data_IF_976404893442
#
_entry.id   IF_976404893442
#
_cell.length_a   1.000
_cell.length_b   1.000
_cell.length_c   1.000
_cell.angle_alpha   90.00
_cell.angle_beta   90.00
_cell.angle_gamma   90.00
#
_symmetry.space_group_name_H-M   'P 1'
#
loop_
_entity.id
_entity.type
_entity.pdbx_description
1 polymer ?
#
# COMPACT_ATOMS: atom_id res chain seq x y z
N UNK A 1 30.56 -3.56 5.54
CA UNK A 1 30.43 -3.81 6.85
C UNK A 1 29.61 -5.07 6.38
N UNK A 2 29.10 -5.89 7.43
CA UNK A 2 28.42 -6.88 7.28
C UNK A 2 26.66 -6.13 7.83
N UNK A 3 25.84 -6.55 7.04
CA UNK A 3 24.67 -5.67 7.20
C UNK A 3 23.29 -6.74 7.50
N UNK A 4 22.60 -6.70 8.88
CA UNK A 4 21.55 -8.24 8.25
C UNK A 4 20.48 -6.58 8.23
N UNK A 5 19.48 -8.16 7.52
CA UNK A 5 18.14 -6.87 7.06
C UNK A 5 16.48 -8.01 7.80
N UNK A 6 15.79 -7.33 8.72
CA UNK A 6 14.88 -8.03 9.21
C UNK A 6 13.47 -7.82 8.42
N UNK A 7 13.30 -8.90 7.27
CA UNK A 7 11.94 -8.26 6.36
C UNK A 7 12.57 -8.50 4.93
N UNK A 8 11.55 -9.04 3.93
CA UNK A 8 12.40 -9.71 2.73
C UNK A 8 10.77 -8.93 1.62
N UNK A 9 9.85 -7.88 2.46
CA UNK A 9 9.28 -6.72 1.52
C UNK A 9 10.35 -6.04 0.99
N UNK A 10 9.51 -5.34 -0.56
CA UNK A 10 9.59 -4.58 -0.78
C UNK A 10 11.00 -3.32 -0.66
N UNK A 11 10.79 -2.95 0.82
CA UNK A 11 12.17 -2.16 1.66
C UNK A 11 13.13 -3.15 1.88
N UNK A 12 13.19 -3.85 2.34
CA UNK A 12 13.85 -4.85 2.74
C UNK A 12 14.89 -5.39 1.34
N UNK A 13 14.05 -5.84 0.39
CA UNK A 13 14.68 -5.72 -0.85
C UNK A 13 15.58 -4.72 -1.74
N UNK A 14 14.95 -3.70 -1.54
CA UNK A 14 15.67 -2.29 -1.74
C UNK A 14 16.83 -1.78 -1.04
N UNK A 15 16.67 -1.73 0.37
CA UNK A 15 17.82 -2.02 0.93
C UNK A 15 18.66 -2.89 0.74
N UNK A 16 18.56 -4.08 0.50
CA UNK A 16 20.08 -5.11 0.25
C UNK A 16 20.22 -4.62 -1.10
N UNK A 17 19.64 -4.20 -2.20
CA UNK A 17 20.11 -4.09 -3.67
C UNK A 17 21.08 -3.16 -3.30
N UNK A 18 20.67 -1.73 -3.00
CA UNK A 18 21.45 -0.55 -2.55
C UNK A 18 22.50 -1.01 -1.63
N UNK A 19 22.29 -1.24 -0.95
CA UNK A 19 23.92 -1.77 -0.03
C UNK A 19 24.70 -2.86 -0.89
N UNK A 20 24.27 -3.97 -1.31
CA UNK A 20 25.36 -4.63 -1.87
C UNK A 20 25.90 -3.83 -3.44
N UNK A 21 25.43 -3.13 -3.50
CA UNK A 21 25.92 -1.87 -5.22
C UNK A 21 27.33 -1.22 -4.30
N UNK A 22 26.96 -0.96 -3.15
CA UNK A 22 27.87 -0.45 -2.09
C UNK A 22 28.94 -1.35 -2.08
N UNK A 23 29.17 -2.53 -1.66
CA UNK A 23 30.21 -3.20 -1.99
C UNK A 23 29.90 -4.37 -0.17
N UNK A 24 28.60 -3.97 0.31
CA UNK A 24 28.61 -4.37 1.46
C UNK A 24 27.96 -5.91 1.55
N UNK A 25 28.37 -6.60 2.80
CA UNK A 25 27.72 -7.95 2.76
C UNK A 25 26.42 -7.57 3.19
N UNK A 26 25.36 -8.41 2.81
CA UNK A 26 23.99 -8.44 2.73
C UNK A 26 23.31 -9.72 3.32
N UNK A 27 22.84 -9.73 4.68
CA UNK A 27 21.63 -11.03 4.37
C UNK A 27 20.44 -10.61 4.62
N UNK A 28 19.48 -10.90 4.54
CA UNK A 28 17.79 -10.58 4.42
C UNK A 28 17.61 -11.77 4.91
N UNK A 29 16.89 -11.90 6.10
CA UNK A 29 15.58 -13.09 6.65
C UNK A 29 13.98 -12.34 6.91
N UNK A 30 13.66 -13.34 6.00
CA UNK A 30 12.28 -13.37 5.68
C UNK A 30 11.15 -14.79 6.27
N UNK A 31 10.14 -14.49 7.41
CA UNK A 31 9.80 -15.57 7.66
C UNK A 31 8.78 -16.18 7.33
N UNK A 32 8.20 -15.54 5.93
CA UNK A 32 7.36 -16.05 4.85
C UNK A 32 8.16 -17.18 4.26
N UNK A 33 7.06 -18.19 3.28
CA UNK A 33 8.22 -19.10 2.19
C UNK A 33 8.55 -18.19 0.85
N UNK A 34 8.30 -17.22 1.24
CA UNK A 34 8.23 -16.05 -0.48
C UNK A 34 9.03 -14.62 0.06
N UNK A 35 9.63 -14.01 -0.75
CA UNK A 35 9.84 -12.71 -0.59
C UNK A 35 8.40 -12.08 -1.28
N UNK A 36 8.89 -10.35 -1.52
CA UNK A 36 7.85 -9.40 -1.66
C UNK A 36 6.72 -8.80 -0.30
N UNK A 37 6.21 -9.05 0.63
CA UNK A 37 5.57 -8.92 1.96
C UNK A 37 4.23 -8.18 1.00
N UNK A 38 4.14 -7.40 0.97
CA UNK A 38 2.84 -7.06 0.53
C UNK A 38 2.24 -6.96 -1.10
N UNK A 39 3.93 -6.51 -1.83
CA UNK A 39 3.53 -7.12 -3.00
C UNK A 39 4.09 -8.43 -3.67
N UNK A 40 4.02 -9.26 -2.71
CA UNK A 40 3.97 -10.53 -3.38
C UNK A 40 3.10 -11.17 -3.39
N UNK A 41 3.25 -12.67 -4.54
CA UNK A 41 2.58 -13.11 -5.41
C UNK A 41 2.02 -14.55 -5.05
N UNK A 42 1.48 -15.03 -5.68
CA UNK A 42 0.78 -16.29 -5.37
C UNK A 42 0.49 -17.02 -6.69
N UNK A 43 0.69 -18.24 -6.93
CA UNK A 43 -0.14 -19.30 -7.91
C UNK A 43 -1.68 -19.66 -7.81
N UNK A 44 -2.52 -19.00 -8.68
CA UNK A 44 -3.76 -18.92 -8.76
C UNK A 44 -4.33 -19.83 -10.23
N UNK A 45 -4.06 -21.10 -10.13
CA UNK A 45 -4.37 -22.54 -10.90
C UNK A 45 -3.69 -22.19 -12.50
N UNK A 46 -2.16 -22.07 -12.12
CA UNK A 46 -1.28 -21.44 -13.14
C UNK A 46 -1.17 -20.02 -13.40
N UNK A 47 -1.67 -19.37 -12.25
CA UNK A 47 -1.73 -17.70 -12.96
C UNK A 47 -1.05 -16.92 -11.67
N UNK A 48 0.26 -16.02 -12.45
CA UNK A 48 0.61 -15.70 -10.57
C UNK A 48 0.11 -14.34 -10.49
N UNK A 49 -0.89 -14.29 -9.41
CA UNK A 49 -1.45 -13.11 -9.03
C UNK A 49 -1.08 -12.57 -7.71
N UNK A 50 -0.93 -10.92 -7.97
CA UNK A 50 -0.27 -10.21 -6.39
C UNK A 50 -1.70 -10.45 -5.63
N UNK A 51 -1.34 -10.79 -4.37
CA UNK A 51 -1.95 -10.44 -2.96
C UNK A 51 -2.91 -9.57 -2.80
N UNK A 52 -2.17 -8.26 -3.48
CA UNK A 52 -3.30 -6.94 -3.54
C UNK A 52 -2.84 -6.10 -4.79
N UNK A 53 -3.64 -5.70 -4.68
CA UNK A 53 -3.27 -5.02 -6.50
C UNK A 53 -2.98 -3.77 -6.46
N UNK A 54 -1.81 -3.52 -7.16
CA UNK A 54 -0.92 -2.41 -7.83
C UNK A 54 -1.10 -1.85 -9.11
N UNK A 55 -0.73 -0.63 -8.86
CA UNK A 55 -0.20 -0.14 -10.17
C UNK A 55 0.88 1.25 -10.09
N UNK A 56 1.06 1.73 -11.14
CA UNK A 56 2.03 2.63 -10.60
C UNK A 56 1.87 3.90 -11.64
N UNK A 57 1.81 4.95 -10.90
CA UNK A 57 1.60 6.55 -11.43
C UNK A 57 3.00 7.11 -11.93
N UNK A 58 2.79 7.74 -12.49
CA UNK A 58 3.80 8.65 -13.07
C UNK A 58 4.98 9.51 -12.24
N UNK A 59 4.43 9.71 -11.03
CA UNK A 59 5.37 10.41 -10.20
C UNK A 59 6.28 9.35 -8.94
N UNK A 60 5.61 8.18 -9.48
CA UNK A 60 6.43 7.09 -8.82
C UNK A 60 7.62 6.75 -9.43
N UNK A 61 8.62 8.14 -8.75
CA UNK A 61 10.09 8.02 -9.92
C UNK A 61 11.33 6.51 -9.17
N UNK A 62 11.39 6.39 -7.80
CA UNK A 62 11.81 5.24 -7.72
C UNK A 62 11.55 4.02 -8.03
N UNK A 63 9.97 3.53 -8.11
CA UNK A 63 9.60 2.31 -8.97
C UNK A 63 10.58 2.30 -10.59
N UNK A 64 9.87 3.52 -11.20
CA UNK A 64 10.69 3.71 -12.56
C UNK A 64 12.17 3.98 -12.69
N UNK A 65 12.77 4.04 -12.10
CA UNK A 65 14.34 4.01 -11.56
C UNK A 65 14.66 2.13 -11.28
N UNK A 66 13.87 2.33 -10.60
CA UNK A 66 14.37 0.75 -10.39
C UNK A 66 14.26 -0.25 -11.66
N UNK A 67 13.32 -0.42 -12.37
CA UNK A 67 12.73 -0.91 -13.45
C UNK A 67 13.57 -0.95 -14.68
N UNK A 68 13.87 0.39 -14.66
CA UNK A 68 15.43 0.67 -15.33
C UNK A 68 16.72 0.15 -15.20
N UNK A 69 16.69 0.13 -13.92
CA UNK A 69 18.18 -0.57 -13.44
C UNK A 69 17.95 -1.91 -13.78
N UNK A 70 16.83 -2.54 -13.58
CA UNK A 70 16.84 -3.98 -13.30
C UNK A 70 16.15 -4.20 -15.32
N UNK A 71 16.67 -3.65 -16.28
CA UNK A 71 16.00 -4.14 -17.82
C UNK A 71 14.28 -4.36 -17.55
N UNK A 72 13.70 -3.97 -16.82
CA UNK A 72 12.29 -3.87 -16.91
C UNK A 72 11.20 -2.92 -17.65
N UNK A 73 11.45 -1.31 -17.71
CA UNK A 73 11.45 -0.62 -18.67
C UNK A 73 9.90 -0.87 -20.04
N UNK A 74 10.62 -2.41 -20.56
CA UNK A 74 9.57 -2.54 -21.72
C UNK A 74 8.52 -3.37 -21.03
N UNK A 75 8.72 -3.58 -19.77
CA UNK A 75 7.86 -4.59 -19.09
C UNK A 75 6.45 -3.61 -18.89
N UNK A 76 6.32 -2.30 -18.54
CA UNK A 76 5.71 -1.33 -18.30
C UNK A 76 4.79 -0.64 -18.62
N UNK A 77 3.47 -0.93 -19.13
CA UNK A 77 2.17 -0.56 -20.07
C UNK A 77 1.69 0.17 -19.27
N UNK A 78 0.85 1.32 -20.12
CA UNK A 78 0.09 2.93 -19.58
C UNK A 78 -1.07 2.63 -20.24
N UNK A 79 -1.87 2.50 -19.10
CA UNK A 79 -3.65 2.44 -19.94
C UNK A 79 -4.38 3.80 -19.27
N UNK A 80 -5.54 4.07 -19.71
CA UNK A 80 -6.39 4.37 -19.25
C UNK A 80 -7.18 3.75 -17.74
N UNK A 81 -7.23 4.36 -16.46
CA UNK A 81 -8.15 3.86 -15.56
C UNK A 81 -9.47 4.60 -15.60
N UNK A 82 -10.31 3.33 -16.04
CA UNK A 82 -11.94 3.99 -15.76
C UNK A 82 -12.25 3.80 -13.95
N UNK A 83 -12.51 5.28 -13.87
CA UNK A 83 -13.03 4.78 -12.45
C UNK A 83 -13.91 4.81 -12.52
N UNK A 84 -15.39 4.18 -11.46
CA UNK A 84 -16.78 4.61 -11.15
C UNK A 84 -17.11 4.80 -10.02
N UNK A 85 -18.21 5.10 -9.72
CA UNK A 85 -18.59 5.67 -8.74
C UNK A 85 -19.98 4.75 -8.20
N UNK A 86 -20.38 3.63 -7.30
CA UNK A 86 -21.44 3.26 -6.91
C UNK A 86 -22.40 4.16 -5.60
N UNK A 87 -23.48 4.75 -5.90
CA UNK A 87 -23.91 5.24 -5.03
C UNK A 87 -25.42 4.95 -5.25
N UNK A 88 -26.60 4.55 -4.11
CA UNK A 88 -27.67 4.40 -4.26
C UNK A 88 -28.44 3.63 -5.09
N UNK A 89 -27.70 2.95 -5.46
CA UNK A 89 -28.29 1.85 -6.40
C UNK A 89 -28.08 2.19 -7.71
N UNK A 90 -27.30 3.24 -8.55
CA UNK A 90 -26.63 3.77 -9.45
C UNK A 90 -25.12 3.78 -9.26
N UNK A 91 -24.64 3.10 -10.94
CA UNK A 91 -23.19 3.30 -11.33
C UNK A 91 -22.66 4.66 -11.93
N UNK A 92 -21.95 5.50 -11.57
CA UNK A 92 -21.56 6.40 -12.24
C UNK A 92 -20.34 6.64 -12.83
N UNK A 93 -19.89 7.42 -13.70
CA UNK A 93 -18.74 7.18 -13.89
C UNK A 93 -17.93 8.69 -13.04
N UNK A 94 -16.73 8.62 -12.83
CA UNK A 94 -15.90 9.57 -11.86
C UNK A 94 -14.63 9.27 -12.52
N UNK A 95 -14.05 10.30 -12.26
CA UNK A 95 -12.22 10.64 -12.53
C UNK A 95 -12.08 11.65 -13.42
N UNK A 96 -12.94 12.43 -14.42
CA UNK A 96 -12.70 13.69 -15.07
C UNK A 96 -13.52 14.61 -14.56
N UNK A 97 -13.12 15.79 -14.55
CA UNK A 97 -13.84 16.92 -14.67
C UNK A 97 -15.23 17.16 -15.64
N UNK A 98 -15.40 16.32 -16.59
CA UNK A 98 -16.51 16.29 -17.38
C UNK A 98 -17.48 15.06 -16.16
N UNK A 99 -16.95 13.81 -16.06
CA UNK A 99 -17.72 12.96 -14.98
C UNK A 99 -18.12 14.21 -13.71
N UNK A 100 -17.73 14.29 -13.10
CA UNK A 100 -17.92 15.32 -12.09
C UNK A 100 -19.15 16.45 -12.48
N UNK A 101 -19.00 16.86 -13.53
CA UNK A 101 -20.22 17.77 -14.26
C UNK A 101 -21.85 16.63 -14.30
N UNK A 102 -21.10 15.82 -14.57
CA UNK A 102 -22.51 14.80 -14.68
C UNK A 102 -22.92 14.12 -13.04
N UNK A 103 -21.83 14.29 -12.08
CA UNK A 103 -22.11 13.53 -11.02
C UNK A 103 -23.47 13.81 -10.01
N UNK A 104 -24.65 13.32 -10.54
CA UNK A 104 -25.93 13.93 -9.93
C UNK A 104 -26.00 13.30 -8.55
N UNK A 105 -25.43 12.75 -7.34
CA UNK A 105 -25.35 12.65 -6.19
C UNK A 105 -24.83 13.81 -5.33
N UNK A 106 -24.35 15.03 -6.26
CA UNK A 106 -23.82 16.53 -6.01
C UNK A 106 -25.09 17.09 -6.38
N UNK A 107 -25.28 18.10 -5.49
CA UNK A 107 -25.71 20.19 -5.66
C UNK A 107 -24.84 20.25 -7.07
N UNK A 108 -25.08 21.21 -8.11
CA UNK A 108 -24.15 21.87 -8.94
C UNK A 108 -22.97 22.96 -8.07
N UNK A 109 -23.18 23.61 -7.28
CA UNK A 109 -22.31 23.99 -6.18
C UNK A 109 -21.69 23.04 -5.95
N UNK A 110 -21.91 21.84 -5.25
CA UNK A 110 -20.64 21.36 -4.91
C UNK A 110 -19.60 20.91 -5.74
N UNK A 111 -20.06 20.32 -6.93
CA UNK A 111 -19.61 19.78 -8.00
C UNK A 111 -18.48 21.24 -8.75
N UNK A 112 -19.36 21.87 -8.57
CA UNK A 112 -18.03 22.95 -9.04
C UNK A 112 -16.97 23.17 -8.14
N UNK A 113 -17.58 23.77 -6.61
CA UNK A 113 -16.28 23.66 -5.34
C UNK A 113 -15.36 22.41 -5.09
N UNK A 114 -16.24 20.95 -5.19
CA UNK A 114 -14.97 20.16 -5.61
C UNK A 114 -13.96 19.98 -6.61
N UNK A 115 -14.55 20.69 -8.09
CA UNK A 115 -13.63 20.70 -9.13
C UNK A 115 -12.34 21.90 -8.86
N UNK A 116 -12.79 22.98 -8.70
CA UNK A 116 -12.27 24.02 -8.09
C UNK A 116 -11.10 23.23 -7.13
N UNK A 117 -11.33 22.79 -6.10
CA UNK A 117 -10.56 22.79 -5.03
C UNK A 117 -9.39 21.54 -5.63
N UNK A 118 -9.83 20.36 -6.49
CA UNK A 118 -8.91 19.59 -7.21
C UNK A 118 -8.06 20.14 -7.93
N UNK A 119 -8.55 20.96 -8.65
CA UNK A 119 -7.73 22.31 -9.44
C UNK A 119 -6.51 23.03 -9.02
N UNK A 120 -7.01 23.55 -7.90
CA UNK A 120 -6.05 24.28 -6.60
C UNK A 120 -5.50 23.11 -6.24
N UNK A 121 -5.37 22.29 -5.80
CA UNK A 121 -4.58 21.11 -5.21
C UNK A 121 -3.71 20.70 -5.71
N UNK A 122 -3.27 21.46 -7.33
CA UNK A 122 -1.89 20.99 -7.99
C UNK A 122 -0.83 21.83 -7.60
N UNK A 123 -0.92 22.60 -6.88
CA UNK A 123 0.02 23.95 -6.39
C UNK A 123 0.57 23.53 -5.23
N UNK A 124 1.88 23.90 -5.33
CA UNK A 124 3.10 22.95 -4.28
C UNK A 124 2.43 23.65 -2.95
N UNK A 125 2.40 23.18 -1.99
CA UNK A 125 1.86 23.63 -0.52
C UNK A 125 2.34 22.87 0.22
N UNK A 126 3.19 23.55 1.37
CA UNK A 126 3.77 22.37 2.36
C UNK A 126 1.80 21.91 3.18
N UNK A 127 2.28 20.52 3.21
CA UNK A 127 1.62 19.81 3.83
C UNK A 127 1.31 19.81 5.92
N UNK A 128 2.69 20.55 6.21
CA UNK A 128 2.84 20.69 7.27
C UNK A 128 1.79 21.93 7.97
N UNK A 129 1.62 22.58 7.19
CA UNK A 129 0.42 23.44 8.31
C UNK A 129 -1.11 23.12 8.36
N UNK A 130 -1.49 21.42 7.61
CA UNK A 130 -2.09 20.53 8.17
C UNK A 130 -2.39 19.82 8.98
N UNK A 131 -1.07 19.57 10.03
CA UNK A 131 -0.55 18.92 10.66
C UNK A 131 -1.88 18.63 11.85
N UNK A 132 -2.32 19.64 12.42
CA UNK A 132 -3.18 19.59 13.62
C UNK A 132 -4.59 19.29 13.13
N UNK A 133 -4.95 19.75 12.11
CA UNK A 133 -6.17 19.36 11.83
C UNK A 133 -7.08 18.30 11.25
N UNK A 134 -7.92 17.97 11.26
CA UNK A 134 -8.21 16.57 11.10
C UNK A 134 -8.93 16.33 9.32
N UNK A 135 -9.04 15.89 9.10
CA UNK A 135 -9.68 14.91 7.49
C UNK A 135 -10.74 15.45 7.11
N UNK A 136 -11.78 15.45 8.00
CA UNK A 136 -13.03 16.03 8.62
C UNK A 136 -12.82 17.52 8.15
N UNK A 137 -12.25 18.10 8.76
CA UNK A 137 -12.54 19.89 8.71
C UNK A 137 -11.97 20.21 7.21
N UNK A 138 -10.21 19.91 6.94
CA UNK A 138 -9.70 19.97 5.84
C UNK A 138 -11.20 19.77 4.99
N UNK A 139 -11.39 18.62 4.81
CA UNK A 139 -12.30 18.41 3.77
C UNK A 139 -14.06 19.01 3.41
N UNK A 140 -14.10 19.53 4.25
CA UNK A 140 -15.73 20.25 4.75
C UNK A 140 -15.29 21.66 4.11
N UNK A 141 -14.18 22.12 4.83
CA UNK A 141 -13.79 23.39 4.31
C UNK A 141 -13.27 23.78 3.13
N UNK A 142 -12.52 22.78 2.40
CA UNK A 142 -12.20 22.94 1.48
C UNK A 142 -13.38 23.16 -0.04
N UNK A 143 -14.53 21.42 0.41
CA UNK A 143 -15.51 20.86 -1.07
C UNK A 143 -17.07 20.77 -0.27
N UNK A 144 -17.21 21.29 0.66
CA UNK A 144 -18.29 21.34 1.56
C UNK A 144 -18.97 20.29 2.02
N UNK A 145 -20.11 20.20 3.21
CA UNK A 145 -20.61 18.82 3.60
C UNK A 145 -20.79 17.99 2.76
N UNK A 146 -21.67 18.43 2.00
CA UNK A 146 -22.21 17.29 0.75
C UNK A 146 -21.60 16.69 -0.21
N UNK A 147 -20.51 17.27 -0.13
CA UNK A 147 -19.27 16.03 -1.03
C UNK A 147 -18.15 15.32 -0.04
N UNK A 148 -18.53 15.92 0.89
CA UNK A 148 -17.66 15.23 2.20
C UNK A 148 -18.65 13.99 2.45
N UNK A 149 -19.53 13.99 2.92
CA UNK A 149 -20.34 12.96 3.20
C UNK A 149 -21.06 12.25 2.08
N UNK A 150 -20.60 12.83 0.26
CA UNK A 150 -21.30 11.59 -0.19
C UNK A 150 -20.07 10.87 -0.40
N UNK A 151 -18.93 11.71 -0.50
CA UNK A 151 -16.92 10.72 -1.03
C UNK A 151 -16.89 10.09 -0.55
N UNK A 152 -16.54 11.18 0.94
CA UNK A 152 -15.21 10.89 1.68
C UNK A 152 -15.63 10.07 2.94
N UNK A 153 -16.44 10.56 3.81
CA UNK A 153 -17.22 9.61 4.54
C UNK A 153 -17.65 8.27 4.98
N UNK A 154 -17.99 7.57 4.14
CA UNK A 154 -18.38 6.52 3.92
C UNK A 154 -17.11 5.68 3.96
N UNK A 155 -16.10 6.14 2.99
CA UNK A 155 -14.63 5.40 3.03
C UNK A 155 -13.86 5.70 4.01
N UNK A 156 -14.03 7.02 4.49
CA UNK A 156 -13.35 7.06 6.19
C UNK A 156 -13.70 6.20 6.97
N UNK A 157 -15.13 6.17 7.35
CA UNK A 157 -15.77 5.19 8.33
C UNK A 157 -15.53 4.02 8.22
N UNK A 158 -15.68 2.83 6.81
CA UNK A 158 -15.38 1.97 6.74
C UNK A 158 -13.96 2.00 6.80
N UNK A 159 -12.97 2.27 6.19
CA UNK A 159 -11.29 2.30 6.38
C UNK A 159 -10.96 2.43 7.82
N UNK A 160 -11.34 3.31 8.95
CA UNK A 160 -10.76 3.55 9.81
C UNK A 160 -11.35 3.15 11.00
N UNK A 161 -12.89 3.13 10.74
CA UNK A 161 -13.89 2.39 12.25
C UNK A 161 -13.81 3.64 13.08
N UNK A 162 -13.36 3.65 13.93
CA UNK A 162 -13.51 4.63 15.42
C UNK A 162 -12.28 5.59 15.17
N UNK A 163 -11.46 5.58 14.36
CA UNK A 163 -10.28 6.83 14.36
C UNK A 163 -10.80 7.62 13.04
N UNK A 164 -11.59 7.33 12.31
CA UNK A 164 -12.08 7.87 10.76
C UNK A 164 -12.11 9.75 11.44
N UNK A 165 -12.32 10.40 12.39
CA UNK A 165 -12.71 11.66 12.75
C UNK A 165 -11.31 12.43 13.86
N UNK A 166 -10.45 11.25 13.50
CA UNK A 166 -8.87 11.74 14.02
C UNK A 166 -7.96 11.69 13.06
N UNK A 167 -8.40 10.90 11.47
CA UNK A 167 -7.37 11.23 10.21
C UNK A 167 -6.74 12.59 10.37
N UNK A 168 -4.87 12.36 10.08
CA UNK A 168 -4.69 13.69 9.79
C UNK A 168 -5.11 14.31 8.64
N UNK A 169 -5.53 15.67 8.56
CA UNK A 169 -5.72 16.47 6.85
C UNK A 169 -4.36 16.59 5.85
N UNK A 170 -3.39 16.43 6.59
CA UNK A 170 -1.88 15.81 5.91
C UNK A 170 -1.75 14.95 5.23
N UNK A 171 -2.77 13.55 5.48
CA UNK A 171 -3.16 12.38 5.05
C UNK A 171 -3.72 12.50 4.04
N UNK A 172 -4.90 12.82 3.50
CA UNK A 172 -5.90 12.94 2.72
C UNK A 172 -5.57 14.47 1.52
N UNK A 173 -4.88 15.39 2.09
CA UNK A 173 -4.22 16.24 1.36
C UNK A 173 -3.26 15.92 0.19
N UNK A 174 -2.27 14.69 0.77
CA UNK A 174 -1.20 14.03 0.01
C UNK A 174 -2.19 13.13 -0.79
N UNK A 175 -2.29 12.61 -0.73
CA UNK A 175 -3.71 11.34 -1.19
C UNK A 175 -4.47 12.63 -2.86
N UNK A 176 -5.19 13.72 -2.73
CA UNK A 176 -5.73 14.22 -3.13
C UNK A 176 -4.65 15.31 -4.08
N UNK A 177 -3.73 15.40 -3.78
CA UNK A 177 -2.38 16.58 -4.23
C UNK A 177 -1.87 15.45 -5.59
N UNK A 178 -1.34 14.35 -4.97
CA UNK A 178 -0.88 13.08 -5.88
C UNK A 178 -1.99 12.33 -6.82
N UNK A 179 -2.88 12.42 -6.95
CA UNK A 179 -4.09 12.28 -7.64
C UNK A 179 -4.36 13.86 -8.82
N UNK A 180 -3.97 14.66 -8.57
CA UNK A 180 -4.31 15.61 -9.06
C UNK A 180 -2.75 15.68 -10.09
N UNK A 181 -1.87 15.48 -9.74
CA UNK A 181 -0.57 15.88 -10.50
C UNK A 181 -0.28 14.54 -11.33
N UNK A 182 -0.86 13.54 -10.96
CA UNK A 182 -0.60 11.82 -11.64
C UNK A 182 -1.19 12.48 -13.38
N UNK A 183 -1.87 13.77 -13.50
CA UNK A 183 -2.22 13.83 -14.76
C UNK A 183 -1.09 14.63 -15.58
N UNK A 184 -1.94 14.65 -16.88
CA UNK A 184 -0.56 15.65 -17.43
C UNK A 184 -1.40 16.78 -17.96
N UNK A 185 -2.29 17.40 -17.29
CA UNK A 185 -2.58 18.52 -17.64
C UNK A 185 -4.10 17.92 -16.59
N UNK A 186 -4.75 19.42 -16.11
CA UNK A 186 -6.25 19.26 -15.35
C UNK A 186 -6.98 18.71 -16.66
N UNK A 187 -7.05 19.04 -17.69
CA UNK A 187 -8.37 18.03 -18.26
C UNK A 187 -7.88 16.42 -18.92
N UNK A 188 -6.88 16.14 -18.81
CA UNK A 188 -6.36 14.66 -19.10
C UNK A 188 -6.61 14.00 -18.73
N UNK A 189 -7.26 12.75 -18.86
CA UNK A 189 -7.47 11.47 -18.28
C UNK A 189 -6.32 10.62 -17.42
N UNK A 190 -6.24 10.33 -16.67
CA UNK A 190 -5.07 9.65 -15.54
C UNK A 190 -4.47 8.54 -16.56
N UNK A 191 -3.72 8.24 -16.70
CA UNK A 191 -3.31 6.95 -16.86
C UNK A 191 -2.17 6.07 -16.24
N UNK A 192 -2.81 5.27 -15.67
CA UNK A 192 -2.24 4.36 -14.81
C UNK A 192 -1.16 3.23 -15.34
N UNK A 193 0.26 2.86 -15.13
CA UNK A 193 1.02 2.37 -15.52
C UNK A 193 0.51 0.63 -14.44
N UNK A 194 1.01 -0.58 -15.51
CA UNK A 194 1.29 -1.52 -14.92
C UNK A 194 2.11 -2.60 -15.20
N UNK A 195 2.83 -3.72 -14.54
CA UNK A 195 3.77 -4.36 -15.26
C UNK A 195 2.55 -5.56 -15.85
N UNK A 196 3.18 -5.79 -16.61
CA UNK A 196 2.31 -7.06 -18.11
C UNK A 196 2.16 -8.69 -16.77
N UNK A 197 3.56 -9.04 -16.31
CA UNK A 197 3.15 -10.05 -15.32
C UNK A 197 2.64 -9.90 -13.87
N UNK A 198 2.56 -8.53 -13.57
CA UNK A 198 2.40 -7.79 -11.86
C UNK A 198 3.34 -7.49 -11.61
N UNK A 199 3.34 -7.86 -10.31
CA UNK A 199 4.85 -7.17 -9.04
C UNK A 199 5.75 -8.75 -9.25
N UNK A 200 5.82 -9.53 -9.35
CA UNK A 200 6.29 -10.91 -9.57
C UNK A 200 6.93 -10.88 -10.90
N UNK A 201 7.37 -9.88 -12.08
CA UNK A 201 8.20 -9.76 -12.33
C UNK A 201 9.47 -8.79 -11.97
N UNK A 202 9.36 -8.13 -11.32
CA UNK A 202 9.91 -7.22 -10.44
C UNK A 202 10.81 -7.88 -9.25
N UNK A 203 9.86 -8.58 -8.40
CA UNK A 203 10.46 -9.32 -7.35
C UNK A 203 11.33 -10.89 -7.95
N UNK A 204 11.18 -11.00 -9.14
CA UNK A 204 12.23 -12.38 -9.99
C UNK A 204 13.73 -11.34 -10.05
N UNK A 205 13.38 -10.33 -11.13
CA UNK A 205 14.43 -9.99 -11.34
C UNK A 205 15.28 -8.80 -10.20
N UNK A 206 14.63 -8.45 -9.41
CA UNK A 206 15.50 -8.17 -8.11
C UNK A 206 16.00 -8.94 -7.00
N UNK A 207 15.42 -10.41 -6.66
CA UNK A 207 15.79 -11.30 -6.69
C UNK A 207 17.01 -12.07 -6.98
N UNK A 208 17.09 -11.87 -8.39
CA UNK A 208 17.93 -12.34 -9.09
C UNK A 208 19.11 -11.76 -9.51
N UNK A 209 19.02 -10.31 -9.30
CA UNK A 209 20.19 -9.52 -9.38
C UNK A 209 20.42 -9.08 -7.65
N UNK A 210 19.75 -9.59 -6.94
CA UNK A 210 20.91 -9.97 -5.13
C UNK A 210 21.31 -11.20 -4.94
N UNK A 211 21.34 -12.34 -5.55
CA UNK A 211 21.82 -13.43 -5.90
C UNK A 211 22.81 -13.28 -6.70
N UNK A 212 23.00 -12.25 -7.68
CA UNK A 212 24.06 -12.35 -8.29
C UNK A 212 25.45 -11.46 -7.63
N UNK A 213 24.77 -10.74 -6.59
CA UNK A 213 25.38 -9.95 -5.93
C UNK A 213 26.51 -10.49 -4.74
N UNK A 214 25.89 -11.54 -4.66
CA UNK A 214 26.20 -12.21 -3.28
C UNK A 214 25.49 -11.89 -1.96
N UNK A 215 24.07 -11.30 -2.38
CA UNK A 215 23.60 -11.46 -1.16
C UNK A 215 22.62 -12.50 -0.67
N UNK A 216 22.75 -12.91 0.98
CA UNK A 216 22.36 -14.03 1.55
C UNK A 216 20.47 -13.82 1.60
N UNK A 217 19.86 -14.82 0.98
CA UNK A 217 18.59 -14.54 0.69
C UNK A 217 18.17 -15.42 1.66
N UNK A 218 17.48 -15.35 2.90
CA UNK A 218 17.05 -16.58 4.07
C UNK A 218 15.24 -16.17 3.91
N UNK A 219 15.03 -17.09 3.93
CA UNK A 219 13.22 -17.34 3.70
C UNK A 219 12.76 -18.56 4.68
N UNK A 220 11.44 -18.12 5.04
CA UNK A 220 11.05 -19.22 5.96
C UNK A 220 11.53 -19.00 7.37
N UNK A 221 12.63 -18.27 7.71
CA UNK A 221 13.31 -17.78 8.50
C UNK A 221 13.29 -16.72 9.44
N UNK A 222 12.98 -17.15 10.55
CA UNK A 222 11.97 -16.13 11.31
C UNK A 222 13.16 -15.47 12.74
N UNK A 223 13.40 -14.26 12.55
CA UNK A 223 14.58 -13.35 13.27
C UNK A 223 13.70 -13.51 14.92
N UNK A 224 14.31 -14.12 15.66
CA UNK A 224 14.12 -14.08 16.87
C UNK A 224 14.28 -12.38 18.19
N UNK A 225 15.46 -12.26 17.67
CA UNK A 225 15.78 -11.06 18.42
C UNK A 225 16.74 -10.03 17.82
N UNK A 226 16.08 -8.89 17.89
CA UNK A 226 17.86 -7.69 17.43
C UNK A 226 18.40 -7.72 18.93
N UNK A 227 19.70 -8.57 18.53
CA UNK A 227 20.78 -8.17 19.57
C UNK A 227 20.80 -6.80 20.33
N UNK A 228 21.19 -6.32 21.22
CA UNK A 228 22.04 -4.98 21.69
C UNK A 228 22.94 -5.35 22.95
N UNK A 229 23.87 -4.72 22.97
CA UNK A 229 24.76 -4.13 23.70
C UNK A 229 25.38 -2.87 24.23
N UNK A 230 24.79 -2.18 25.76
CA UNK A 230 24.98 -1.26 25.73
C UNK A 230 23.84 -0.49 24.73
N UNK A 231 24.66 0.49 23.72
CA UNK A 231 23.96 1.58 22.71
C UNK A 231 23.95 0.96 21.26
N UNK A 232 24.34 -0.45 21.22
CA UNK A 232 24.82 -0.74 20.03
C UNK A 232 24.47 -2.02 19.24
N UNK A 233 23.67 -2.21 18.32
CA UNK A 233 23.48 -3.06 17.64
C UNK A 233 24.61 -4.35 17.34
N UNK A 234 24.43 -5.78 17.96
CA UNK A 234 25.45 -6.19 17.85
C UNK A 234 25.00 -7.42 16.51
N UNK A 235 23.88 -7.37 16.72
CA UNK A 235 23.56 -8.86 15.46
C UNK A 235 21.92 -9.20 15.73
N UNK A 236 21.87 -10.15 15.11
CA UNK A 236 20.21 -10.77 15.11
C UNK A 236 20.42 -12.37 16.09
N UNK A 237 19.48 -12.63 16.47
CA UNK A 237 19.10 -13.97 17.03
C UNK A 237 17.97 -14.89 15.58
N UNK A 238 18.25 -15.82 15.28
CA UNK A 238 18.31 -16.91 14.43
C UNK A 238 18.43 -18.30 14.57
N UNK A 239 17.01 -18.75 14.43
CA UNK A 239 17.37 -20.34 15.25
C UNK A 239 18.07 -20.79 15.85
N UNK A 240 17.73 -19.69 17.52
CA UNK A 240 18.46 -19.85 18.76
C UNK A 240 19.76 -19.87 18.89
N UNK A 241 20.54 -19.40 17.31
CA UNK A 241 22.10 -18.85 17.30
C UNK A 241 21.92 -17.27 17.12
N UNK A 242 23.26 -16.74 17.91
CA UNK A 242 23.49 -15.23 17.50
C UNK A 242 24.39 -15.13 16.24
N UNK A 243 24.01 -13.89 15.24
CA UNK A 243 24.38 -14.28 13.84
C UNK A 243 25.07 -12.37 14.44
N UNK A 244 26.30 -12.39 14.43
CA UNK A 244 27.11 -10.98 14.40
C UNK A 244 26.76 -10.19 12.87
N UNK A 245 26.76 -8.50 13.19
CA UNK A 245 26.15 -7.71 11.49
C UNK A 245 26.71 -6.64 12.61
N UNK A 246 27.54 -5.98 11.59
CA UNK A 246 28.54 -4.24 12.31
C UNK A 246 26.98 -3.29 11.97
N UNK A 247 25.92 -3.12 11.26
CA UNK A 247 24.43 -2.99 11.47
C UNK A 247 23.24 -3.73 10.86
N UNK A 248 22.25 -3.58 11.49
CA UNK A 248 20.84 -3.90 11.02
C UNK A 248 19.93 -2.82 10.99
N UNK A 249 19.17 -3.59 9.54
CA UNK A 249 17.81 -2.78 9.16
C UNK A 249 17.06 -3.46 9.74
N UNK A 250 15.77 -3.03 10.33
CA UNK A 250 14.75 -3.33 10.59
C UNK A 250 13.48 -3.06 8.81
N UNK A 251 13.07 -3.65 8.64
CA UNK A 251 11.35 -3.15 7.63
C UNK A 251 10.52 -3.38 7.71
N UNK A 252 10.55 -4.36 9.21
CA UNK A 252 8.96 -4.82 9.54
C UNK A 252 8.68 -3.84 10.36
N UNK A 253 6.91 -4.11 10.53
CA UNK A 253 6.55 -2.96 11.05
C UNK A 253 6.85 -2.88 12.49
N UNK A 254 6.61 -1.36 12.87
CA UNK A 254 7.38 -0.71 14.37
C UNK A 254 6.39 -1.83 15.37
N UNK A 255 5.61 -2.67 15.65
CA UNK A 255 4.68 -3.32 16.72
C UNK A 255 5.17 -4.26 16.84
N UNK A 256 6.19 -4.96 15.76
CA UNK A 256 6.82 -6.13 15.60
C UNK A 256 8.02 -5.95 15.68
N UNK A 257 8.69 -4.76 15.51
CA UNK A 257 10.24 -4.54 15.88
C UNK A 257 10.40 -4.45 17.00
N UNK A 258 9.17 -3.91 18.23
CA UNK A 258 8.99 -3.78 19.42
C UNK A 258 9.45 -4.84 20.25
N UNK A 259 8.80 -6.04 19.58
CA UNK A 259 9.02 -7.18 19.97
C UNK A 259 10.41 -8.09 19.91
N UNK A 260 11.29 -7.85 19.11
CA UNK A 260 12.31 -8.03 18.49
C UNK A 260 13.30 -7.39 19.26
N UNK A 261 13.17 -6.38 20.36
CA UNK A 261 14.06 -5.31 20.91
C UNK A 261 13.94 -5.86 22.10
N UNK A 262 14.87 -5.64 22.80
CA UNK A 262 14.48 -6.26 24.43
C UNK A 262 13.70 -4.66 24.62
N UNK A 263 13.19 -5.00 25.93
CA UNK A 263 11.87 -4.10 26.52
C UNK A 263 12.82 -2.65 27.18
N UNK A 264 14.20 -2.48 27.82
CA UNK A 264 14.71 -1.37 27.88
C UNK A 264 15.57 -1.36 26.97
N UNK A 265 15.56 -1.45 25.44
CA UNK A 265 16.10 -0.91 24.26
C UNK A 265 14.83 -0.17 23.62
N UNK A 266 13.69 -0.67 24.05
CA UNK A 266 12.29 0.27 23.13
C UNK A 266 12.37 1.10 22.98
N UNK A 267 12.78 1.74 24.40
CA UNK A 267 12.50 3.08 25.05
C UNK A 267 13.36 4.10 23.70
N UNK A 268 14.14 3.63 23.30
CA UNK A 268 15.07 4.00 22.51
C UNK A 268 14.83 4.37 20.77
N UNK A 269 13.75 3.69 20.63
CA UNK A 269 12.92 3.76 19.57
C UNK A 269 11.97 5.05 18.94
N UNK A 270 11.97 5.70 20.21
CA UNK A 270 10.35 6.42 20.35
C UNK A 270 9.29 5.83 20.59
N UNK A 271 8.31 6.17 20.42
CA UNK A 271 7.02 5.70 20.89
C UNK A 271 6.09 5.49 20.06
N UNK A 272 7.29 4.22 19.76
CA UNK A 272 6.36 3.16 18.45
C UNK A 272 5.63 2.14 18.70
N UNK A 273 5.44 2.13 19.91
CA UNK A 273 4.21 1.13 20.90
C UNK A 273 2.75 2.13 20.70
N UNK A 274 2.72 3.40 20.38
CA UNK A 274 1.43 4.29 20.14
C UNK A 274 0.86 4.47 18.93
N UNK A 275 1.70 3.67 17.33
CA UNK A 275 1.29 3.58 16.22
C UNK A 275 0.51 2.52 16.01
N UNK A 276 -0.86 3.16 15.65
CA UNK A 276 -1.85 1.83 15.61
C UNK A 276 -1.89 1.24 14.13
N UNK A 277 -1.74 0.65 13.46
CA UNK A 277 -2.09 0.07 12.18
C UNK A 277 -3.40 -0.15 11.91
N UNK A 278 -3.78 0.07 10.59
CA UNK A 278 -5.08 -0.79 10.11
C UNK A 278 -4.59 -1.89 9.54
N UNK A 279 -5.59 -3.55 9.67
CA UNK A 279 -5.35 -4.54 9.21
C UNK A 279 -6.22 -4.09 7.50
N UNK A 280 -5.55 -5.24 6.52
CA UNK A 280 -6.19 -5.28 5.61
C UNK A 280 -6.38 -6.93 5.36
N UNK A 281 -7.91 -7.32 4.91
CA UNK A 281 -8.49 -8.60 4.54
C UNK A 281 -8.62 -8.10 3.23
N UNK A 282 -7.95 -9.31 2.01
CA UNK A 282 -8.19 -8.90 0.49
C UNK A 282 -8.97 -10.55 0.23
N UNK A 283 -10.19 -10.51 -0.63
CA UNK A 283 -10.74 -11.46 -1.23
C UNK A 283 -10.15 -11.04 -2.40
N UNK A 284 -9.90 -12.04 -3.31
CA UNK A 284 -9.84 -12.08 -4.83
C UNK A 284 -10.44 -13.17 -5.76
N UNK A 285 -11.36 -12.37 -6.19
CA UNK A 285 -12.11 -13.31 -7.44
C UNK A 285 -11.62 -13.83 -8.66
N UNK A 286 -11.68 -14.67 -9.04
CA UNK A 286 -11.49 -15.01 -10.66
C UNK A 286 -12.88 -15.79 -11.26
N UNK A 287 -12.78 -14.69 -12.47
CA UNK A 287 -14.72 -14.02 -12.59
C UNK A 287 -14.46 -14.51 -14.29
N UNK A 288 -15.57 -15.39 -14.70
CA UNK A 288 -15.15 -15.88 -16.26
C UNK A 288 -16.13 -14.86 -16.99
N UNK A 289 -16.33 -13.54 -16.16
CA UNK A 289 -16.94 -12.15 -17.38
C UNK A 289 -16.46 -11.28 -15.83
N UNK A 290 -16.00 -9.66 -16.39
CA UNK A 290 -16.11 -8.52 -15.79
C UNK A 290 -17.47 -8.32 -15.23
N UNK A 291 -17.34 -7.47 -14.03
CA UNK A 291 -18.53 -6.85 -13.75
C UNK A 291 -19.03 -5.60 -13.60
N UNK A 292 -18.40 -4.94 -14.30
CA UNK A 292 -18.21 -3.67 -14.92
C UNK A 292 -17.38 -3.46 -16.14
N UNK A 293 -17.30 -1.88 -16.51
CA UNK A 293 -16.50 -1.66 -17.53
C UNK A 293 -15.01 -0.64 -16.52
N UNK A 294 -15.16 -0.49 -15.60
CA UNK A 294 -14.22 0.22 -14.31
C UNK A 294 -12.88 -0.75 -13.97
N UNK A 295 -11.94 0.07 -13.71
CA UNK A 295 -11.11 -0.50 -13.06
C UNK A 295 -10.89 -0.44 -11.67
N UNK A 296 -11.37 1.20 -11.30
CA UNK A 296 -11.71 0.57 -9.86
C UNK A 296 -12.83 1.58 -9.39
N UNK A 297 -13.81 0.49 -8.39
CA UNK A 297 -15.08 1.34 -8.30
C UNK A 297 -15.13 1.73 -6.90
N UNK A 298 -15.37 3.18 -6.70
CA UNK A 298 -15.66 3.32 -5.44
C UNK A 298 -17.56 2.94 -5.20
N UNK A 299 -17.51 2.92 -3.89
CA UNK A 299 -18.99 2.02 -3.38
C UNK A 299 -19.51 3.12 -2.26
N UNK A 300 -20.34 3.45 -2.15
CA UNK A 300 -21.25 4.67 -0.88
C UNK A 300 -22.48 3.81 -1.13
N UNK A 301 -22.99 2.90 -0.98
CA UNK A 301 -24.58 2.30 -0.41
C UNK A 301 -24.20 1.22 0.62
N UNK A 302 -24.78 1.63 1.57
CA UNK A 302 -25.62 0.98 3.04
C UNK A 302 -25.53 -0.57 2.78
N UNK A 303 -25.70 -1.11 1.59
CA UNK A 303 -26.29 -2.78 1.22
C UNK A 303 -25.01 -3.31 0.98
N UNK A 304 -23.94 -2.40 0.75
CA UNK A 304 -22.53 -3.07 0.36
C UNK A 304 -21.50 -3.23 1.52
N UNK A 305 -21.00 -4.44 1.93
CA UNK A 305 -19.89 -4.29 3.25
C UNK A 305 -19.21 -3.82 2.96
N UNK A 306 -18.10 -3.22 1.75
CA UNK A 306 -17.27 -2.62 1.48
C UNK A 306 -17.07 -1.34 0.59
N UNK A 307 -16.39 -0.45 0.88
CA UNK A 307 -15.93 1.16 0.09
C UNK A 307 -15.52 0.75 -1.24
N UNK A 308 -15.15 -0.22 -2.14
CA UNK A 308 -15.14 -0.45 -3.40
C UNK A 308 -14.57 -1.87 -3.62
N UNK A 309 -14.08 -1.70 -4.80
CA UNK A 309 -13.68 -3.36 -5.45
C UNK A 309 -12.58 -2.86 -6.75
N UNK A 310 -11.70 -3.48 -6.90
CA UNK A 310 -10.73 -3.59 -8.36
C UNK A 310 -11.06 -4.45 -8.84
N UNK A 311 -11.18 -4.41 -10.56
CA UNK A 311 -11.59 -5.10 -11.49
C UNK A 311 -10.17 -4.53 -12.36
N UNK A 312 -9.01 -5.89 -11.68
CA UNK A 312 -7.88 -5.81 -12.17
C UNK A 312 -6.97 -5.51 -13.27
N UNK A 313 -8.12 -6.65 -13.93
CA UNK A 313 -7.79 -7.06 -15.49
C UNK A 313 -8.61 -5.82 -16.82
N UNK A 314 -9.05 -4.83 -16.06
CA UNK A 314 -9.62 -3.98 -17.05
C UNK A 314 -8.24 -2.84 -16.86
N UNK A 315 -7.58 -2.84 -15.99
CA UNK A 315 -6.26 -2.10 -16.14
C UNK A 315 -5.03 -2.89 -16.60
N UNK A 316 -5.09 -4.05 -16.18
CA UNK A 316 -3.55 -4.97 -16.38
C UNK A 316 -4.77 -6.16 -17.54
N UNK A 317 -5.06 -6.14 -18.81
CA UNK A 317 -5.57 -7.13 -19.22
C UNK A 317 -4.39 -8.37 -19.76
N UNK A 318 -5.01 -9.52 -19.81
CA UNK A 318 -3.96 -10.44 -20.18
C UNK A 318 -3.78 -10.81 -21.44
N UNK A 319 -2.74 -11.57 -22.21
CA UNK A 319 -2.68 -11.16 -23.59
C UNK A 319 -3.60 -12.33 -23.99
N UNK A 320 -4.24 -13.31 -23.15
CA UNK A 320 -5.57 -13.98 -23.87
C UNK A 320 -6.80 -13.36 -23.52
N UNK A 321 -7.38 -13.77 -24.32
CA UNK A 321 -8.52 -12.90 -24.38
C UNK A 321 -9.59 -14.14 -23.40
N UNK A 322 -9.41 -15.57 -23.28
CA UNK A 322 -9.76 -16.47 -22.61
C UNK A 322 -9.34 -16.66 -21.24
N UNK A 323 -8.46 -15.71 -20.38
CA UNK A 323 -8.14 -15.94 -19.59
C UNK A 323 -9.23 -15.08 -18.90
N UNK A 324 -9.22 -16.00 -17.18
CA UNK A 324 -10.17 -15.26 -16.36
C UNK A 324 -9.78 -13.50 -15.77
N UNK A 325 -11.24 -13.10 -15.24
CA UNK A 325 -10.96 -11.78 -14.93
C UNK A 325 -10.90 -11.84 -13.59
N UNK A 326 -10.02 -11.01 -12.96
CA UNK A 326 -9.13 -10.67 -11.40
C UNK A 326 -10.06 -9.09 -10.81
N UNK A 327 -10.58 -9.53 -9.72
CA UNK A 327 -11.68 -8.93 -8.67
C UNK A 327 -10.52 -8.43 -7.72
N UNK A 328 -10.39 -7.20 -7.03
CA UNK A 328 -10.15 -7.73 -5.89
C UNK A 328 -10.88 -6.39 -4.59
N UNK A 329 -11.45 -7.28 -3.77
CA UNK A 329 -12.19 -6.55 -2.93
C UNK A 329 -11.67 -6.71 -1.36
N UNK A 330 -11.10 -5.37 -1.26
CA UNK A 330 -9.68 -5.12 0.32
C UNK A 330 -11.14 -4.56 0.76
N UNK A 331 -11.28 -4.70 2.22
CA UNK A 331 -11.46 -4.48 3.69
C UNK A 331 -9.90 -4.11 4.40
N UNK A 332 -10.45 -2.33 4.50
CA UNK A 332 -9.55 -2.05 5.38
C UNK A 332 -10.10 -1.77 7.00
N UNK A 333 -9.56 -2.68 7.99
CA UNK A 333 -10.15 -2.38 8.97
C UNK A 333 -8.94 -2.48 10.32
N UNK A 334 -9.95 -1.52 11.24
CA UNK A 334 -8.99 -1.33 12.44
C UNK A 334 -8.56 -2.69 13.24
N UNK A 335 -7.59 -2.47 14.11
CA UNK A 335 -7.14 -3.33 15.23
C UNK A 335 -8.41 -4.35 15.42
N UNK A 336 -7.81 -5.68 15.86
CA UNK A 336 -8.87 -6.38 16.42
C UNK A 336 -10.50 -6.09 15.67
N UNK A 337 -10.57 -5.62 14.47
CA UNK A 337 -12.12 -6.08 14.15
C UNK A 337 -12.41 -7.63 13.75
N UNK A 338 -13.70 -8.16 13.88
CA UNK A 338 -13.83 -9.90 13.71
C UNK A 338 -13.87 -10.11 12.61
N UNK A 339 -13.99 -9.31 11.32
CA UNK A 339 -13.81 -9.91 10.22
C UNK A 339 -12.33 -9.86 9.87
N UNK A 340 -11.66 -9.86 10.53
CA UNK A 340 -9.98 -10.37 10.61
C UNK A 340 -9.95 -11.98 10.67
N UNK A 341 -10.71 -12.33 11.61
CA UNK A 341 -10.50 -13.77 11.85
C UNK A 341 -12.19 -14.77 11.21
N UNK A 342 -12.94 -13.93 10.20
CA UNK A 342 -14.16 -14.59 9.51
C UNK A 342 -13.42 -15.71 8.94
N UNK A 343 -14.06 -16.65 8.72
CA UNK A 343 -13.73 -17.64 7.41
C UNK A 343 -14.26 -17.08 6.22
N UNK A 344 -12.95 -17.94 5.24
CA UNK A 344 -13.19 -17.34 3.68
C UNK A 344 -13.97 -17.15 3.14
N UNK A 345 -15.52 -18.50 3.38
CA UNK A 345 -16.74 -18.68 2.65
C UNK A 345 -17.63 -17.73 2.95
N UNK A 346 -17.67 -17.40 4.58
CA UNK A 346 -18.40 -16.45 4.71
C UNK A 346 -18.32 -14.95 4.21
N UNK A 347 -16.65 -14.62 3.87
CA UNK A 347 -16.27 -13.75 3.51
C UNK A 347 -16.92 -14.01 2.17
N UNK A 348 -16.11 -14.48 1.36
CA UNK A 348 -17.23 -15.08 -0.36
C UNK A 348 -18.55 -14.51 -0.51
N UNK A 349 -19.20 -15.48 0.76
CA UNK A 349 -21.08 -14.88 0.27
C UNK A 349 -21.32 -13.84 0.71
N UNK A 350 -20.76 -12.96 1.74
CA UNK A 350 -20.78 -11.53 1.75
C UNK A 350 -20.45 -10.87 0.84
N UNK A 351 -19.23 -11.19 0.40
CA UNK A 351 -19.11 -10.12 -1.13
C UNK A 351 -19.90 -10.47 -1.83
N UNK A 352 -20.14 -11.24 -2.37
CA UNK A 352 -20.81 -11.91 -3.46
C UNK A 352 -22.55 -11.30 -3.98
N UNK A 353 -22.54 -11.20 -2.56
CA UNK A 353 -24.03 -10.62 -2.02
C UNK A 353 -23.99 -9.20 -2.04
N UNK A 354 -22.74 -8.69 -1.59
CA UNK A 354 -22.61 -6.86 -2.15
C UNK A 354 -22.46 -6.85 -3.38
N UNK A 355 -21.42 -7.72 -4.02
CA UNK A 355 -21.44 -7.11 -5.63
C UNK A 355 -22.95 -7.50 -6.32
N UNK A 356 -23.17 -8.50 -6.10
CA UNK A 356 -24.58 -8.15 -6.78
C UNK A 356 -25.57 -7.19 -6.67
N UNK A 357 -25.52 -6.15 -5.51
CA UNK A 357 -26.56 -4.88 -5.67
C UNK A 357 -25.74 -4.22 -6.67
N UNK A 358 -24.42 -4.23 -6.89
CA UNK A 358 -24.01 -3.16 -7.92
C UNK A 358 -23.65 -4.01 -9.35
N UNK A 359 -23.48 -5.36 -9.34
CA UNK A 359 -23.86 -6.24 -10.29
C UNK A 359 -25.07 -6.65 -10.68
N UNK A 360 -25.87 -6.63 -10.95
CA UNK A 360 -27.81 -7.59 -10.38
C UNK A 360 -27.04 -8.64 -11.19
N UNK A 361 -26.53 -9.05 -12.64
CA UNK A 361 -26.37 -10.45 -13.11
C UNK A 361 -25.10 -11.11 -12.92
N UNK A 362 -24.55 -11.26 -11.62
CA UNK A 362 -23.93 -12.01 -10.99
C UNK A 362 -23.92 -12.93 -10.85
N UNK A 363 -24.35 -14.24 -11.57
CA UNK A 363 -24.91 -15.26 -11.19
C UNK A 363 -23.19 -16.44 -10.55
N UNK A 364 -23.62 -17.55 -10.25
CA UNK A 364 -22.92 -18.39 -9.70
C UNK A 364 -21.90 -18.85 -10.14
N UNK A 365 -22.28 -19.23 -11.29
CA UNK A 365 -21.15 -19.78 -12.34
C UNK A 365 -19.99 -18.82 -13.03
N UNK A 366 -20.23 -17.52 -12.72
CA UNK A 366 -19.09 -16.24 -13.18
C UNK A 366 -18.29 -16.76 -12.35
N UNK A 367 -18.44 -17.06 -11.13
CA UNK A 367 -17.13 -17.77 -9.94
C UNK A 367 -16.56 -18.81 -10.17
N UNK A 368 -15.14 -18.50 -10.26
CA UNK A 368 -14.36 -19.78 -11.22
C UNK A 368 -13.17 -20.35 -9.73
N UNK A 369 -13.02 -19.13 -8.70
CA UNK A 369 -12.42 -19.60 -7.57
C UNK A 369 -12.06 -18.14 -6.86
N UNK A 370 -12.16 -18.48 -5.75
CA UNK A 370 -11.48 -17.27 -4.75
C UNK A 370 -10.22 -17.72 -3.91
N UNK A 371 -9.61 -16.33 -3.51
CA UNK A 371 -8.39 -16.51 -2.30
C UNK A 371 -8.92 -15.30 -1.86
N UNK A 372 -8.27 -15.57 -0.07
CA UNK A 372 -8.28 -14.70 0.52
C UNK A 372 -6.70 -14.58 1.69
N UNK A 373 -6.66 -13.06 1.21
CA UNK A 373 -5.11 -12.40 1.88
C UNK A 373 -5.56 -11.81 3.41
N UNK A 374 -4.82 -11.91 4.12
CA UNK A 374 -5.05 -11.14 5.23
C UNK A 374 -3.80 -10.73 5.85
N UNK A 375 -3.24 -8.92 6.19
CA UNK A 375 -2.28 -8.91 6.91
C UNK A 375 -2.52 -7.90 7.94
N UNK A 376 -2.03 -7.95 9.14
CA UNK A 376 -2.12 -7.25 10.36
C UNK A 376 -1.72 -5.99 10.31
N UNK A 377 -0.84 -5.21 9.80
CA UNK A 377 0.03 -4.19 9.46
C UNK A 377 -0.02 -3.54 8.01
N UNK A 378 -1.19 -3.27 7.72
CA UNK A 378 -1.45 -3.07 6.23
C UNK A 378 -0.82 -1.17 5.98
N UNK A 379 -1.24 -0.57 6.89
CA UNK A 379 -1.19 0.75 6.71
C UNK A 379 -1.28 1.11 8.22
N UNK A 380 -0.20 2.45 8.56
CA UNK A 380 -0.21 2.88 10.05
C UNK A 380 -1.71 4.48 10.03
N UNK A 381 -2.54 4.42 11.14
CA UNK A 381 -3.41 5.04 11.26
C UNK A 381 -2.85 6.25 11.37
N UNK A 382 -2.49 7.17 10.52
CA UNK A 382 -2.35 9.06 10.38
C UNK A 382 -3.34 9.68 10.66
N UNK A 383 -3.38 9.75 12.34
CA UNK A 383 -3.74 11.18 13.41
C UNK A 383 -3.49 12.27 12.93
N UNK A 384 -3.87 12.97 13.60
CA UNK A 384 -3.52 14.63 13.45
C UNK A 384 -1.87 14.77 14.32
N UNK A 385 -0.90 15.47 14.22
CA UNK A 385 0.35 15.14 14.45
C UNK A 385 1.30 14.24 14.41
N UNK A 386 0.57 13.66 13.18
CA UNK A 386 1.55 12.30 13.09
C UNK A 386 2.37 11.99 12.86
N UNK A 387 3.44 13.10 12.31
CA UNK A 387 4.93 13.51 12.23
C UNK A 387 5.43 13.42 13.27
N UNK A 388 5.25 13.91 14.59
CA UNK A 388 5.54 14.01 15.72
C UNK A 388 6.17 12.58 16.13
N UNK A 389 5.66 12.02 15.82
CA UNK A 389 5.63 10.16 16.22
C UNK A 389 6.13 9.30 15.63
N UNK A 390 6.90 9.46 14.34
CA UNK A 390 7.63 9.21 13.31
C UNK A 390 8.68 8.71 13.69
N UNK A 391 9.07 7.51 14.06
CA UNK A 391 10.61 7.82 14.52
C UNK A 391 11.62 7.77 13.68
N UNK A 392 12.71 8.47 13.95
CA UNK A 392 13.75 8.19 12.66
C UNK A 392 14.09 7.28 12.04
N UNK A 393 14.99 7.35 10.96
CA UNK A 393 15.28 6.49 9.92
C UNK A 393 16.93 5.59 11.40
N UNK A 394 17.23 6.55 11.72
CA UNK A 394 18.66 6.39 12.37
C UNK A 394 18.11 6.31 14.04
N UNK A 395 17.59 5.25 14.44
CA UNK A 395 17.36 5.20 15.72
C UNK A 395 17.84 4.94 17.16
N UNK A 396 17.75 5.58 18.10
CA UNK A 396 18.65 5.87 19.16
C UNK A 396 19.69 4.49 19.74
N UNK A 397 19.51 3.45 18.94
CA UNK A 397 20.47 2.52 19.07
C UNK A 397 21.55 2.37 17.96
N UNK A 398 22.69 2.32 18.46
CA UNK A 398 24.01 2.50 17.51
C UNK A 398 23.54 1.26 16.59
N UNK A 399 23.95 1.98 14.98
CA UNK A 399 24.51 0.44 13.87
C UNK A 399 22.13 -0.14 13.88
N UNK A 400 20.98 0.59 14.37
CA UNK A 400 20.33 -0.26 14.10
C UNK A 400 19.08 1.00 13.37
N UNK A 401 19.16 0.90 12.15
CA UNK A 401 18.06 1.95 11.34
C UNK A 401 16.87 0.90 11.03
N UNK A 402 15.97 1.80 11.05
CA UNK A 402 14.35 1.78 11.32
C UNK A 402 13.98 2.62 9.35
N UNK A 403 13.24 1.01 8.48
CA UNK A 403 12.64 1.75 7.36
C UNK A 403 11.19 0.65 7.71
N UNK A 404 10.08 1.30 7.59
CA UNK A 404 8.59 0.86 7.17
C UNK A 404 7.71 1.83 6.45
N UNK A 405 6.59 1.43 5.96
CA UNK A 405 5.86 2.68 5.85
C UNK A 405 5.24 3.68 6.33
N UNK A 406 5.28 3.86 7.67
CA UNK A 406 5.27 4.65 8.69
C UNK A 406 6.26 6.15 7.95
N UNK A 407 7.08 5.94 7.61
CA UNK A 407 8.04 7.18 7.57
C UNK A 407 7.66 7.65 6.32
N UNK A 408 7.42 7.22 5.43
CA UNK A 408 6.58 7.71 4.01
C UNK A 408 5.89 8.82 4.21
N UNK A 409 4.80 8.66 5.37
CA UNK A 409 3.81 10.02 5.32
C UNK A 409 4.53 11.10 5.08
N UNK A 410 3.49 12.10 4.30
CA UNK A 410 2.00 12.12 4.64
C UNK A 410 1.87 11.54 3.50
N UNK A 411 2.57 10.45 2.59
CA UNK A 411 2.62 9.73 1.47
C UNK A 411 2.09 8.21 1.91
N UNK A 412 1.01 8.17 0.89
CA UNK A 412 0.60 6.56 0.97
C UNK A 412 1.99 5.51 0.94
N UNK A 413 1.71 4.41 1.74
CA UNK A 413 2.44 3.11 1.30
C UNK A 413 2.67 2.85 -0.35
N UNK A 414 3.95 2.78 -0.85
CA UNK A 414 3.90 2.72 -2.76
C UNK A 414 5.00 2.26 -2.69
N UNK A 415 5.72 1.15 -3.87
CA UNK A 415 6.18 0.41 -4.01
C UNK A 415 7.56 1.27 -4.20
N UNK A 416 7.40 2.48 -4.57
CA UNK A 416 8.49 3.17 -5.10
C UNK A 416 8.70 4.35 -4.04
N UNK A 417 7.89 4.99 -2.73
CA UNK A 417 8.34 5.24 -1.92
C UNK A 417 8.91 4.20 -1.28
N UNK A 418 8.76 3.05 -0.75
CA UNK A 418 9.93 2.38 -0.14
C UNK A 418 11.38 1.96 -1.06
N UNK A 419 11.32 2.27 -2.08
CA UNK A 419 12.51 2.13 -2.96
C UNK A 419 13.06 3.64 -2.59
N UNK A 420 12.87 4.48 -2.31
CA UNK A 420 13.23 5.83 -2.80
C UNK A 420 13.78 5.74 -0.99
N UNK A 421 12.83 5.34 0.17
CA UNK A 421 13.65 5.31 1.65
C UNK A 421 14.70 4.35 1.51
N UNK A 422 14.73 2.94 1.14
CA UNK A 422 15.67 2.30 0.83
C UNK A 422 17.11 2.80 0.47
N UNK A 423 17.15 3.73 -0.45
CA UNK A 423 18.43 4.65 -1.15
C UNK A 423 18.72 5.40 0.11
N UNK A 424 17.75 5.77 0.78
CA UNK A 424 18.06 6.88 1.97
C UNK A 424 18.69 6.18 3.14
N UNK A 425 18.04 5.11 3.44
CA UNK A 425 18.70 3.91 4.68
C UNK A 425 20.33 3.63 4.73
N UNK A 426 20.22 2.94 2.89
CA UNK A 426 21.68 2.65 2.57
C UNK A 426 22.75 3.90 2.73
N UNK A 427 22.10 5.14 2.31
CA UNK A 427 23.26 6.34 2.29
C UNK A 427 23.83 6.45 3.61
N UNK A 428 23.13 6.28 4.45
CA UNK A 428 23.02 6.09 6.36
C UNK A 428 24.24 5.33 6.69
N UNK A 429 24.58 4.07 5.76
CA UNK A 429 25.60 3.21 6.13
C UNK A 429 26.87 3.77 5.51
N UNK A 430 27.81 3.79 6.28
CA UNK A 430 28.87 4.30 5.49
C UNK A 430 29.65 3.10 4.43
N UNK A 431 30.68 4.14 3.31
CA UNK A 431 31.25 3.37 2.10
C UNK A 431 31.66 1.72 2.92
N UNK A 432 31.68 0.50 2.31
CA UNK A 432 32.47 -0.52 2.68
C UNK A 432 33.95 0.01 2.79
#
# INVERSE_FOLDING_TARGET
MRVGIVGGGVAGLGCAYALAQRGHRVEVFEQAPALGGLAGCFDFDGMQVEKYYHFVCRDDVDLLAMLQELGLSAELEWRRGRMRFFYRGALYRFGTPWDLLRFRPLSLGARVRFGLNVAWSRSAQSWRRYEAMTARDWLVEQIGEEAYTVIWEPLLRLKFGPYYDQISASWIWHRVHRMARSRAHILARERLGFLKRGTSILLEALTAALQRQGVGLHTAVTVEAITVAGDQVTGLTVDGQHRAFDAVISTVPLPILARLVAPAAVARLGDIESIKYITVVCLILKLRRPLTDGFWINVNDERVPFNGFIEYTNLNPRADAQQPHLVYVPFYLPPGHPRFAQPDEDLLRECLAGLRVVCPDLAEDWVLGHRVFRDGFAQAICTTNFAQRIPPIQSGIRGLLLTDSTQLYPSDRTISGMFGQARQVAALIPPA
#
